data_IF_498022686901
#
_entry.id   IF_498022686901
#
_cell.length_a   1.000
_cell.length_b   1.000
_cell.length_c   1.000
_cell.angle_alpha   90.00
_cell.angle_beta   90.00
_cell.angle_gamma   90.00
#
_symmetry.space_group_name_H-M   'P 1'
#
loop_
_entity.id
_entity.type
_entity.pdbx_description
1 polymer ?
#
# COMPACT_ATOMS: atom_id res chain seq x y z
N UNK A 1 -19.48 61.16 39.17
CA UNK A 1 -18.71 60.11 40.14
C UNK A 1 -19.56 58.84 39.92
N UNK A 2 -18.38 58.28 39.95
CA UNK A 2 -18.12 56.19 40.19
C UNK A 2 -19.11 55.33 38.81
N UNK A 3 -18.65 55.21 37.97
CA UNK A 3 -18.69 53.73 36.85
C UNK A 3 -17.93 52.52 37.18
N UNK A 4 -19.07 51.49 37.59
CA UNK A 4 -18.37 50.36 38.59
C UNK A 4 -18.19 49.27 36.99
N UNK A 5 -16.67 48.91 37.45
CA UNK A 5 -16.37 48.03 36.35
C UNK A 5 -16.10 46.73 36.96
N UNK A 6 -17.01 45.62 36.20
CA UNK A 6 -16.92 44.01 36.16
C UNK A 6 -16.07 43.25 35.63
N UNK A 7 -15.61 42.75 36.76
CA UNK A 7 -14.16 42.14 36.31
C UNK A 7 -15.04 40.84 36.50
N UNK A 8 -14.94 39.93 35.53
CA UNK A 8 -14.69 38.15 35.64
C UNK A 8 -14.17 37.55 36.04
N UNK A 9 -13.80 37.10 37.01
CA UNK A 9 -12.48 36.03 37.16
C UNK A 9 -13.05 34.94 36.96
N UNK A 10 -12.79 33.42 36.17
CA UNK A 10 -13.12 32.07 36.39
C UNK A 10 -12.38 31.53 37.15
N UNK A 11 -12.62 31.16 38.61
CA UNK A 11 -12.17 30.19 39.33
C UNK A 11 -12.29 28.97 38.65
N UNK A 12 -11.10 28.21 38.82
CA UNK A 12 -10.83 26.70 38.85
C UNK A 12 -11.34 25.90 39.80
N UNK A 13 -12.39 24.99 40.12
CA UNK A 13 -13.07 24.46 41.13
C UNK A 13 -12.52 22.89 40.50
N UNK A 14 -11.64 22.76 41.45
CA UNK A 14 -11.62 21.12 41.81
C UNK A 14 -12.60 20.86 42.94
N UNK A 15 -12.84 19.61 42.14
CA UNK A 15 -13.64 18.79 42.74
C UNK A 15 -13.54 17.36 42.81
N UNK A 16 -12.86 16.60 43.75
CA UNK A 16 -12.47 15.21 44.07
C UNK A 16 -13.64 14.57 44.52
N UNK A 17 -14.46 13.32 43.96
CA UNK A 17 -14.81 12.10 44.47
C UNK A 17 -14.39 11.20 44.37
N UNK A 18 -13.96 10.37 44.76
CA UNK A 18 -14.00 8.57 45.06
C UNK A 18 -15.25 8.18 46.06
N UNK A 19 -15.77 7.26 45.43
CA UNK A 19 -16.06 5.60 45.99
C UNK A 19 -17.16 4.87 45.08
N UNK A 20 -16.45 4.21 44.22
CA UNK A 20 -17.13 2.83 45.08
C UNK A 20 -18.45 2.14 44.97
N UNK A 21 -19.21 1.40 44.02
CA UNK A 21 -20.07 0.27 43.58
C UNK A 21 -19.87 -0.95 42.91
N UNK A 22 -19.26 -1.88 43.05
CA UNK A 22 -18.94 -2.88 41.95
C UNK A 22 -20.30 -3.67 41.18
N UNK A 23 -20.34 -3.93 39.80
CA UNK A 23 -19.53 -5.27 39.54
C UNK A 23 -20.28 -5.45 38.05
N UNK A 24 -19.00 -6.42 37.62
CA UNK A 24 -18.82 -7.37 36.35
C UNK A 24 -19.43 -6.34 35.10
N UNK A 25 -18.46 -6.07 34.45
CA UNK A 25 -17.67 -6.67 32.89
C UNK A 25 -16.41 -6.66 32.73
N UNK A 26 -16.02 -8.16 32.64
CA UNK A 26 -14.36 -8.14 32.46
C UNK A 26 -13.74 -7.36 31.37
N UNK A 27 -12.81 -6.54 32.21
CA UNK A 27 -11.94 -5.96 31.65
C UNK A 27 -11.08 -6.63 30.88
N UNK A 28 -10.87 -6.56 29.47
CA UNK A 28 -9.74 -7.01 28.43
C UNK A 28 -9.35 -5.93 27.85
N UNK A 29 -8.66 -4.34 29.02
CA UNK A 29 -8.01 -3.65 28.78
C UNK A 29 -6.46 -4.53 28.77
N UNK A 30 -6.10 -5.27 27.95
CA UNK A 30 -5.07 -5.76 27.57
C UNK A 30 -3.71 -4.66 27.28
N UNK A 31 -3.06 -4.07 28.24
CA UNK A 31 -1.57 -3.42 27.90
C UNK A 31 -1.38 -3.04 26.42
N UNK A 32 -0.70 -1.96 26.78
CA UNK A 32 -0.10 -0.93 25.87
C UNK A 32 1.20 -1.89 25.58
N UNK A 33 1.67 -2.29 24.23
CA UNK A 33 2.13 -3.29 23.84
C UNK A 33 3.85 -2.64 23.51
N UNK A 34 4.72 -3.41 24.39
CA UNK A 34 5.78 -2.88 24.50
C UNK A 34 6.67 -2.66 22.88
N UNK A 35 6.94 -1.61 22.36
CA UNK A 35 7.51 -1.40 21.32
C UNK A 35 8.93 -1.38 21.03
N UNK A 36 9.73 -2.57 21.16
CA UNK A 36 10.99 -3.33 20.75
C UNK A 36 11.65 -2.49 19.81
N UNK A 37 12.94 -2.17 19.01
CA UNK A 37 13.67 -1.86 17.95
C UNK A 37 14.79 -2.73 17.96
N UNK A 38 14.42 -3.95 17.19
CA UNK A 38 15.40 -5.36 16.56
C UNK A 38 16.16 -4.59 15.30
N UNK A 39 17.63 -4.81 15.70
CA UNK A 39 18.70 -4.82 14.89
C UNK A 39 19.02 -6.44 14.36
N UNK A 40 18.39 -6.69 13.08
CA UNK A 40 18.65 -7.43 12.37
C UNK A 40 20.03 -7.94 12.26
N UNK A 41 20.61 -9.61 11.86
CA UNK A 41 22.02 -10.01 11.26
C UNK A 41 22.82 -9.23 10.34
N UNK A 42 21.93 -8.72 9.74
CA UNK A 42 22.22 -7.80 8.67
C UNK A 42 21.91 -6.67 8.69
N UNK A 43 22.17 -5.65 9.54
CA UNK A 43 22.16 -4.50 10.70
C UNK A 43 21.05 -3.59 10.22
N UNK A 44 19.87 -4.45 9.58
CA UNK A 44 18.56 -4.02 9.75
C UNK A 44 17.87 -3.57 10.47
N UNK A 45 17.21 -2.39 11.21
CA UNK A 45 16.53 -1.75 11.95
C UNK A 45 15.04 -2.31 11.69
N UNK A 46 14.18 -3.15 12.62
CA UNK A 46 13.04 -3.88 12.34
C UNK A 46 12.30 -3.45 13.69
N UNK A 47 10.37 -2.83 13.60
CA UNK A 47 9.87 -2.27 15.06
C UNK A 47 9.44 -3.40 14.98
N UNK A 48 9.27 -4.07 16.11
CA UNK A 48 8.72 -5.34 17.13
C UNK A 48 7.54 -4.79 18.02
N UNK A 49 6.11 -5.42 17.78
CA UNK A 49 5.12 -4.86 18.20
C UNK A 49 3.90 -6.54 18.63
N UNK A 50 4.50 -6.44 19.84
CA UNK A 50 3.63 -8.61 20.04
C UNK A 50 4.64 -9.33 19.58
N UNK A 51 3.95 -9.77 18.62
CA UNK A 51 4.23 -11.16 17.85
C UNK A 51 5.33 -10.00 16.34
N UNK A 52 4.74 -9.22 15.66
CA UNK A 52 4.36 -8.45 14.51
C UNK A 52 5.97 -7.91 14.09
N UNK A 53 6.78 -7.74 13.68
CA UNK A 53 7.84 -7.09 12.73
C UNK A 53 7.29 -6.17 11.64
N UNK A 54 7.61 -4.88 11.54
CA UNK A 54 7.36 -3.93 10.92
C UNK A 54 8.58 -3.11 10.70
N UNK A 55 8.54 -3.53 9.17
CA UNK A 55 9.31 -2.71 8.18
C UNK A 55 8.78 -1.59 7.57
N UNK A 56 10.25 -0.51 7.26
CA UNK A 56 9.04 0.50 6.68
C UNK A 56 8.32 1.31 6.98
N UNK A 57 8.44 1.19 8.88
CA UNK A 57 7.21 1.80 9.56
C UNK A 57 5.72 1.54 9.11
N UNK A 58 5.60 0.83 8.03
CA UNK A 58 4.37 0.76 7.43
C UNK A 58 3.93 -0.63 7.35
N UNK A 59 4.97 -1.73 7.11
CA UNK A 59 5.23 -2.91 6.24
C UNK A 59 5.33 -4.21 7.38
N UNK A 60 3.93 -4.52 7.63
CA UNK A 60 4.25 -6.34 8.04
C UNK A 60 5.41 -7.29 7.64
N UNK A 61 6.35 -7.66 7.89
CA UNK A 61 6.93 -8.91 7.61
C UNK A 61 6.62 -10.05 8.14
N UNK A 62 6.18 -10.75 6.94
CA UNK A 62 5.86 -11.75 6.94
C UNK A 62 7.23 -12.89 7.41
N UNK A 63 7.12 -13.89 8.21
CA UNK A 63 8.24 -14.91 8.59
C UNK A 63 9.06 -15.06 7.60
N UNK A 64 8.76 -15.27 6.10
CA UNK A 64 9.24 -15.04 5.18
C UNK A 64 10.35 -13.89 4.66
N UNK A 65 9.97 -12.89 4.71
CA UNK A 65 10.61 -11.49 4.83
C UNK A 65 11.26 -11.40 5.97
N UNK A 66 10.91 -11.46 6.86
CA UNK A 66 11.66 -11.01 8.25
C UNK A 66 12.73 -12.05 8.23
N UNK A 67 12.77 -13.08 7.80
CA UNK A 67 14.05 -14.09 7.48
C UNK A 67 15.11 -13.36 6.42
N UNK A 68 14.64 -13.00 5.49
CA UNK A 68 15.29 -12.78 4.29
C UNK A 68 16.24 -11.75 4.89
N UNK A 69 15.05 -10.63 5.39
CA UNK A 69 15.78 -9.23 5.81
C UNK A 69 17.05 -9.83 6.64
N UNK A 70 16.77 -10.71 7.72
CA UNK A 70 17.58 -10.95 8.72
C UNK A 70 18.88 -11.52 7.94
N UNK A 71 18.67 -12.31 7.47
CA UNK A 71 20.07 -13.32 6.75
C UNK A 71 20.68 -12.85 5.51
N UNK A 72 19.43 -11.68 4.91
CA UNK A 72 20.50 -11.12 3.74
C UNK A 72 20.39 -9.58 3.62
N UNK A 73 19.59 -9.38 4.41
CA UNK A 73 19.45 -7.54 4.08
C UNK A 73 18.58 -7.01 3.08
N UNK A 74 17.84 -8.05 3.00
CA UNK A 74 16.69 -7.58 1.43
C UNK A 74 15.41 -8.03 1.90
N UNK A 75 14.29 -7.43 1.46
CA UNK A 75 12.81 -7.99 1.53
C UNK A 75 12.56 -9.32 1.30
N UNK A 76 12.75 -9.81 0.02
CA UNK A 76 12.90 -10.71 -0.74
C UNK A 76 13.15 -12.58 -0.92
N UNK A 77 14.77 -12.06 -0.63
CA UNK A 77 15.83 -12.93 -0.68
C UNK A 77 16.60 -13.67 -1.87
N UNK A 78 17.54 -14.41 -1.65
CA UNK A 78 17.88 -15.18 -2.54
C UNK A 78 16.97 -16.77 -2.94
N UNK A 79 16.16 -16.51 -2.41
CA UNK A 79 15.64 -18.03 -2.40
C UNK A 79 14.21 -18.04 -3.17
N UNK A 80 14.94 -17.94 -4.97
CA UNK A 80 14.00 -18.41 -5.52
C UNK A 80 13.40 -19.27 -5.14
N UNK A 81 11.97 -19.46 -5.53
CA UNK A 81 10.72 -20.22 -5.62
C UNK A 81 11.79 -19.79 -7.26
N UNK A 82 11.51 -21.34 -7.59
CA UNK A 82 12.21 -21.11 -9.61
C UNK A 82 11.33 -20.58 -10.00
N UNK A 83 10.46 -20.36 -9.72
CA UNK A 83 9.37 -19.55 -11.01
C UNK A 83 8.81 -17.92 -10.21
N UNK A 84 9.79 -17.30 -8.93
CA UNK A 84 9.82 -15.57 -8.54
C UNK A 84 11.30 -15.40 -9.62
N UNK A 85 11.62 -16.08 -10.03
CA UNK A 85 12.73 -15.26 -11.20
C UNK A 85 11.53 -14.96 -11.94
N UNK A 86 11.90 -13.55 -12.14
CA UNK A 86 11.24 -12.56 -12.82
C UNK A 86 11.73 -12.41 -14.36
N UNK A 87 11.24 -13.56 -15.25
CA UNK A 87 11.44 -13.55 -16.26
C UNK A 87 11.54 -11.74 -17.17
N UNK A 88 12.95 -11.22 -16.89
CA UNK A 88 12.27 -9.99 -17.40
C UNK A 88 12.57 -9.89 -18.99
N UNK A 89 12.96 -11.26 -19.58
CA UNK A 89 12.62 -10.83 -21.40
C UNK A 89 11.32 -10.83 -21.56
N UNK A 90 10.25 -10.87 -20.72
CA UNK A 90 9.02 -11.01 -21.08
C UNK A 90 7.79 -9.72 -20.30
N UNK A 91 7.59 -8.91 -21.27
CA UNK A 91 5.94 -8.12 -20.32
C UNK A 91 5.25 -9.17 -19.44
N UNK A 92 5.07 -8.85 -18.18
CA UNK A 92 4.51 -9.80 -17.54
C UNK A 92 2.65 -9.15 -17.98
N UNK A 93 2.30 -8.69 -17.88
CA UNK A 93 0.86 -8.32 -18.12
C UNK A 93 0.52 -8.49 -20.04
N UNK A 94 1.57 -8.52 -20.81
CA UNK A 94 1.32 -9.03 -22.79
C UNK A 94 1.97 -10.22 -22.41
N UNK A 95 2.82 -10.64 -21.82
CA UNK A 95 3.38 -12.00 -22.52
C UNK A 95 3.97 -11.51 -23.76
N UNK A 96 4.70 -10.49 -23.81
CA UNK A 96 5.33 -10.26 -25.24
C UNK A 96 6.92 -9.33 -24.46
N UNK A 97 8.03 -10.31 -25.69
CA UNK A 97 8.77 -10.16 -25.21
C UNK A 97 9.42 -8.57 -24.95
N UNK A 98 10.05 -8.26 -23.96
CA UNK A 98 10.44 -7.00 -23.53
C UNK A 98 10.80 -5.91 -24.63
N UNK A 99 11.74 -6.46 -25.25
CA UNK A 99 12.08 -5.68 -26.76
C UNK A 99 11.24 -5.60 -27.55
N UNK A 100 10.45 -6.09 -27.90
CA UNK A 100 8.89 -5.51 -28.59
C UNK A 100 8.63 -4.17 -28.34
N UNK A 101 8.45 -4.21 -26.70
CA UNK A 101 7.85 -2.86 -26.51
C UNK A 101 9.13 -1.84 -26.63
N UNK A 102 10.16 -2.10 -27.07
CA UNK A 102 11.22 -0.67 -27.33
C UNK A 102 11.12 -0.17 -28.21
N UNK A 103 10.16 -0.27 -29.32
CA UNK A 103 9.60 0.28 -30.42
C UNK A 103 9.10 1.28 -30.18
N UNK A 104 10.13 3.34 -30.06
CA UNK A 104 9.91 3.92 -30.68
C UNK A 104 9.57 5.37 -29.73
N UNK A 105 8.55 4.74 -29.18
CA UNK A 105 7.94 6.00 -28.07
C UNK A 105 7.48 5.18 -26.62
N UNK A 106 7.72 3.77 -26.01
CA UNK A 106 6.42 3.08 -24.91
C UNK A 106 7.64 3.30 -23.79
N UNK A 107 6.82 4.30 -22.48
CA UNK A 107 6.95 4.24 -21.88
C UNK A 107 7.35 3.00 -20.59
N UNK A 108 8.65 2.76 -20.23
CA UNK A 108 8.90 1.96 -19.32
C UNK A 108 8.48 2.70 -17.60
N UNK A 109 8.12 1.53 -16.73
CA UNK A 109 7.65 2.20 -15.88
C UNK A 109 8.46 3.13 -14.92
N UNK A 110 7.48 4.38 -14.41
CA UNK A 110 8.44 5.90 -13.66
C UNK A 110 8.18 5.28 -12.35
N UNK A 111 8.39 4.84 -11.68
CA UNK A 111 8.41 4.68 -9.96
C UNK A 111 8.78 2.93 -9.30
N UNK A 112 8.87 3.34 -8.12
CA UNK A 112 9.59 2.12 -7.20
C UNK A 112 8.39 0.86 -6.88
N UNK A 113 8.50 -0.46 -7.21
CA UNK A 113 7.94 -1.31 -7.23
C UNK A 113 8.58 -2.75 -7.09
N UNK A 114 7.86 -3.52 -7.06
CA UNK A 114 9.00 -5.26 -7.26
C UNK A 114 8.74 -5.15 -8.46
N UNK A 115 9.61 -6.12 -9.06
CA UNK A 115 9.83 -6.79 -10.16
C UNK A 115 8.55 -7.38 -10.57
N UNK A 116 7.91 -6.53 -11.50
CA UNK A 116 6.54 -7.60 -12.17
C UNK A 116 6.68 -8.74 -12.82
N UNK A 117 6.03 -9.94 -11.63
CA UNK A 117 5.90 -11.27 -11.90
C UNK A 117 4.78 -11.53 -11.61
N UNK A 118 4.10 -12.94 -12.64
CA UNK A 118 2.74 -13.35 -12.57
C UNK A 118 2.49 -13.85 -11.42
N UNK A 119 3.18 -14.13 -10.42
CA UNK A 119 3.22 -14.52 -8.86
C UNK A 119 2.87 -13.44 -7.96
N UNK A 120 3.29 -12.13 -8.16
CA UNK A 120 3.40 -11.27 -6.94
C UNK A 120 2.74 -9.95 -7.71
N UNK A 121 2.17 -10.09 -9.06
CA UNK A 121 0.88 -8.95 -9.22
C UNK A 121 -0.11 -9.75 -9.18
N UNK A 122 -1.32 -8.59 -9.39
CA UNK A 122 -2.82 -8.62 -9.24
C UNK A 122 -3.36 -8.89 -10.67
N UNK A 123 -3.94 -9.87 -11.36
CA UNK A 123 -4.58 -9.07 -12.58
C UNK A 123 -5.95 -8.91 -11.68
N UNK A 124 -6.66 -8.89 -10.54
CA UNK A 124 -7.82 -8.35 -9.95
C UNK A 124 -7.32 -8.32 -8.66
N UNK A 125 -7.20 -7.37 -7.91
CA UNK A 125 -7.21 -7.64 -6.52
C UNK A 125 -8.56 -7.61 -5.49
N UNK A 126 -8.20 -9.13 -5.31
CA UNK A 126 -8.83 -9.54 -4.50
C UNK A 126 -9.31 -9.30 -2.62
N UNK A 127 -10.69 -8.52 -2.71
CA UNK A 127 -10.59 -8.11 -1.00
C UNK A 127 -11.83 -8.81 -0.08
N UNK A 128 -11.09 -8.81 0.81
CA UNK A 128 -12.51 -8.94 2.25
C UNK A 128 -12.25 -7.75 3.00
N UNK A 129 -13.74 -7.45 3.57
CA UNK A 129 -13.40 -6.37 5.00
C UNK A 129 -13.28 -7.68 6.09
N UNK A 130 -12.36 -7.06 7.03
CA UNK A 130 -12.64 -8.15 8.27
C UNK A 130 -13.20 -7.69 9.44
N UNK A 131 -13.53 -8.81 10.29
CA UNK A 131 -14.06 -8.66 11.39
C UNK A 131 -14.33 -7.71 11.89
N UNK A 132 -13.11 -6.94 12.29
CA UNK A 132 -13.06 -5.31 12.95
C UNK A 132 -13.94 -4.70 11.81
N UNK A 133 -13.55 -4.41 11.19
CA UNK A 133 -14.29 -3.89 9.78
C UNK A 133 -16.14 -4.25 10.09
N UNK A 134 -16.50 -5.36 9.86
CA UNK A 134 -17.67 -5.58 9.65
C UNK A 134 -18.62 -5.58 10.59
N UNK A 135 -17.51 -5.69 12.26
CA UNK A 135 -18.77 -5.83 13.12
C UNK A 135 -18.37 -4.67 14.19
N UNK A 136 -17.58 -3.40 13.56
CA UNK A 136 -17.48 -1.69 13.90
C UNK A 136 -19.17 -1.55 14.19
N UNK A 137 -19.51 -0.41 15.00
CA UNK A 137 -20.54 0.62 14.97
C UNK A 137 -20.37 1.60 13.66
N UNK A 138 -19.01 2.21 13.74
CA UNK A 138 -18.76 2.70 12.17
C UNK A 138 -18.39 2.34 10.61
N UNK A 139 -18.62 0.72 10.90
CA UNK A 139 -18.93 0.35 9.69
C UNK A 139 -19.10 0.47 8.49
N UNK A 140 -20.47 1.10 8.34
CA UNK A 140 -20.90 1.81 7.12
C UNK A 140 -19.56 3.38 6.52
N UNK A 141 -19.18 3.60 7.89
CA UNK A 141 -18.07 5.05 7.20
C UNK A 141 -16.84 4.33 7.00
N UNK A 142 -16.25 3.20 7.51
CA UNK A 142 -14.82 2.41 7.04
C UNK A 142 -15.17 1.49 5.96
N UNK A 143 -16.14 1.16 5.61
CA UNK A 143 -16.81 0.95 4.35
C UNK A 143 -16.60 2.07 2.79
N UNK A 144 -17.22 3.17 3.41
CA UNK A 144 -17.18 4.22 2.39
C UNK A 144 -15.82 4.39 1.88
N UNK A 145 -15.04 4.68 2.86
CA UNK A 145 -13.28 5.43 2.92
C UNK A 145 -12.68 4.45 2.13
N UNK A 146 -12.80 3.12 2.53
CA UNK A 146 -12.05 1.90 1.86
C UNK A 146 -12.35 1.71 0.30
N UNK A 147 -13.92 2.03 0.06
CA UNK A 147 -13.86 2.34 -1.27
C UNK A 147 -13.87 3.44 -1.78
N UNK A 148 -13.54 4.30 -1.30
CA UNK A 148 -13.27 5.81 -2.22
C UNK A 148 -12.09 5.30 -2.32
N UNK A 149 -11.03 4.96 -1.57
CA UNK A 149 -9.47 4.79 -1.92
C UNK A 149 -9.94 4.05 -3.04
N UNK A 150 -10.08 3.05 -3.28
CA UNK A 150 -10.35 1.83 -4.34
C UNK A 150 -10.76 2.66 -5.80
N UNK A 151 -11.97 3.71 -5.50
CA UNK A 151 -12.04 4.04 -7.12
C UNK A 151 -11.28 4.89 -7.32
N UNK A 152 -10.66 6.25 -6.41
CA UNK A 152 -9.36 6.66 -6.50
C UNK A 152 -8.15 5.98 -7.64
N UNK A 153 -7.86 4.78 -7.31
CA UNK A 153 -6.82 4.32 -8.05
C UNK A 153 -7.78 3.45 -8.94
N UNK A 154 -9.09 2.54 -9.24
CA UNK A 154 -9.23 2.45 -10.24
C UNK A 154 -10.02 3.83 -11.36
N UNK A 155 -9.96 4.72 -11.50
CA UNK A 155 -10.79 5.93 -11.78
C UNK A 155 -9.74 6.49 -12.70
N UNK A 156 -8.30 6.17 -12.51
CA UNK A 156 -7.27 6.58 -13.09
C UNK A 156 -6.24 5.65 -13.28
N UNK A 157 -6.42 4.22 -13.27
CA UNK A 157 -5.64 3.39 -13.69
C UNK A 157 -6.20 1.96 -13.87
N UNK A 158 -5.03 1.03 -14.63
CA UNK A 158 -5.66 -0.15 -14.90
C UNK A 158 -5.99 -1.23 -13.54
N UNK A 159 -5.72 -0.82 -12.49
CA UNK A 159 -5.81 -1.52 -11.08
C UNK A 159 -7.52 -2.50 -11.01
N UNK A 160 -7.68 -2.85 -10.47
CA UNK A 160 -9.48 -3.75 -10.15
C UNK A 160 -9.05 -4.45 -9.23
N UNK A 161 -10.18 -4.01 -8.16
CA UNK A 161 -10.71 -4.58 -7.12
C UNK A 161 -11.73 -5.52 -7.22
N UNK A 162 -12.23 -6.62 -6.22
CA UNK A 162 -12.49 -7.31 -6.40
C UNK A 162 -12.95 -7.13 -5.07
N UNK A 163 -14.56 -7.38 -4.50
CA UNK A 163 -15.18 -7.52 -3.46
C UNK A 163 -15.42 -9.05 -3.38
N UNK A 164 -14.66 -9.56 -2.53
CA UNK A 164 -15.02 -11.04 -2.30
C UNK A 164 -15.44 -11.47 -0.55
N UNK A 165 -16.36 -10.36 -0.30
CA UNK A 165 -16.49 -10.26 0.96
C UNK A 165 -17.61 -11.47 1.41
N UNK A 166 -17.38 -12.45 1.90
CA UNK A 166 -18.74 -13.18 2.46
C UNK A 166 -18.28 -14.86 1.28
N UNK A 167 -17.16 -14.91 0.58
CA UNK A 167 -16.97 -15.76 -0.65
C UNK A 167 -15.78 -16.56 0.24
N UNK A 168 -16.03 -17.67 -0.34
CA UNK A 168 -14.64 -18.78 0.36
C UNK A 168 -13.75 -18.21 -0.37
N UNK A 169 -13.05 -18.67 1.02
CA UNK A 169 -11.01 -17.92 0.84
C UNK A 169 -10.31 -19.22 0.33
N UNK A 170 -11.11 -20.50 0.38
CA UNK A 170 -10.38 -21.70 -0.78
C UNK A 170 -11.02 -22.09 -1.20
N UNK A 171 -10.62 -22.61 -2.60
CA UNK A 171 -11.01 -23.50 -3.59
C UNK A 171 -12.13 -24.55 -3.57
N UNK A 172 -13.44 -24.53 -2.54
CA UNK A 172 -14.37 -25.60 -2.80
C UNK A 172 -13.80 -26.92 -3.77
N UNK A 173 -13.16 -27.16 -4.38
CA UNK A 173 -12.93 -27.59 -5.26
C UNK A 173 -11.76 -29.08 -5.37
N UNK A 174 -10.70 -27.88 -5.26
CA UNK A 174 -9.69 -27.77 -5.38
C UNK A 174 -8.71 -27.93 -4.04
N UNK A 175 -8.81 -27.10 -3.20
CA UNK A 175 -8.34 -26.91 -1.79
C UNK A 175 -7.46 -25.73 -1.56
N UNK A 176 -7.01 -25.15 -2.91
CA UNK A 176 -6.00 -24.31 -2.90
C UNK A 176 -6.54 -22.82 -2.38
N UNK A 177 -5.46 -22.19 -1.08
CA UNK A 177 -6.07 -20.77 -0.70
C UNK A 177 -5.96 -19.74 -1.45
N UNK A 178 -7.36 -18.86 -2.24
CA UNK A 178 -7.38 -17.98 -3.02
C UNK A 178 -6.57 -16.75 -2.44
N UNK A 179 -5.59 -16.00 -3.08
CA UNK A 179 -5.09 -14.80 -2.67
C UNK A 179 -5.61 -14.01 -2.51
N UNK A 180 -5.96 -12.95 -1.31
CA UNK A 180 -6.87 -11.56 -0.95
C UNK A 180 -5.87 -10.80 0.08
N UNK A 181 -6.40 -9.77 0.01
CA UNK A 181 -6.17 -9.03 1.19
C UNK A 181 -7.58 -8.83 1.95
N UNK A 182 -7.57 -8.87 3.32
CA UNK A 182 -8.14 -8.44 4.41
C UNK A 182 -8.05 -7.12 4.89
N UNK A 183 -8.88 -6.59 5.22
CA UNK A 183 -9.24 -4.93 5.49
C UNK A 183 -9.63 -4.81 6.89
N UNK A 184 -8.99 -4.78 7.92
CA UNK A 184 -8.80 -4.38 9.16
C UNK A 184 -9.08 -3.15 9.79
N UNK A 185 -9.68 -2.77 10.95
CA UNK A 185 -9.53 -1.64 11.48
C UNK A 185 -8.67 -2.04 12.57
N UNK A 186 -7.80 -1.01 13.29
CA UNK A 186 -6.63 -1.71 14.06
C UNK A 186 -6.78 -0.49 14.93
N UNK A 187 -7.80 0.61 15.36
CA UNK A 187 -8.15 1.25 16.28
C UNK A 187 -7.40 2.76 16.42
N UNK A 188 -6.82 2.87 17.81
CA UNK A 188 -6.18 4.31 17.94
C UNK A 188 -4.89 3.95 17.80
N UNK A 189 -4.12 3.10 17.39
CA UNK A 189 -2.49 2.73 17.03
C UNK A 189 -2.13 3.51 16.08
N UNK A 190 -0.82 3.94 16.01
CA UNK A 190 -0.08 5.84 15.55
C UNK A 190 0.54 4.82 14.03
N UNK A 191 -0.10 3.56 13.92
CA UNK A 191 0.34 3.23 12.19
C UNK A 191 -0.57 2.58 11.34
N UNK A 192 -0.55 2.41 10.09
CA UNK A 192 -1.35 2.07 9.61
C UNK A 192 -0.22 0.78 8.50
N UNK A 193 -0.43 -0.32 8.30
CA UNK A 193 0.47 -1.21 7.91
C UNK A 193 -0.36 -2.46 6.54
N UNK A 194 0.38 -2.75 5.59
CA UNK A 194 0.26 -3.24 4.84
C UNK A 194 1.45 -4.62 4.84
N UNK A 195 0.67 -5.72 4.65
CA UNK A 195 0.92 -7.26 5.28
C UNK A 195 1.83 -7.44 3.85
N UNK A 196 3.31 -7.12 3.34
CA UNK A 196 4.06 -7.33 2.30
C UNK A 196 3.98 -6.18 1.34
N UNK A 197 4.49 -6.72 0.09
CA UNK A 197 4.24 -6.24 -1.20
C UNK A 197 3.92 -6.73 -2.28
N UNK A 198 2.81 -6.33 -3.11
CA UNK A 198 2.39 -7.14 -3.99
C UNK A 198 1.26 -8.18 -3.75
N UNK A 199 1.27 -9.29 -4.21
CA UNK A 199 0.40 -10.41 -4.15
C UNK A 199 1.23 -11.20 -3.35
N UNK A 200 0.94 -12.25 -1.93
CA UNK A 200 1.48 -12.99 -1.90
C UNK A 200 1.57 -14.77 -2.45
N UNK A 201 2.87 -14.63 -2.85
CA UNK A 201 3.07 -15.72 -3.85
C UNK A 201 2.49 -17.49 -3.44
N UNK A 202 2.25 -17.45 -2.13
CA UNK A 202 2.14 -18.81 -1.87
C UNK A 202 0.14 -18.91 -1.52
N UNK A 203 -0.23 -17.68 -1.80
CA UNK A 203 -1.45 -17.39 -2.28
C UNK A 203 -2.49 -17.13 -0.56
N UNK A 204 -3.73 -17.21 -0.41
CA UNK A 204 -4.16 -17.19 1.05
C UNK A 204 -4.03 -15.21 1.57
N UNK A 205 -4.21 -15.06 2.69
CA UNK A 205 -4.67 -14.27 3.54
C UNK A 205 -3.42 -13.54 3.41
N UNK A 206 -3.36 -12.17 3.44
CA UNK A 206 -3.08 -11.06 3.55
C UNK A 206 -3.48 -9.68 3.95
N UNK A 207 -3.24 -9.05 4.87
CA UNK A 207 -4.12 -7.64 5.27
C UNK A 207 -3.35 -6.37 4.74
N UNK A 208 -4.23 -5.46 5.27
CA UNK A 208 -4.28 -3.88 4.88
C UNK A 208 -4.74 -3.21 7.02
N UNK A 209 -4.15 -2.96 7.69
CA UNK A 209 -4.56 -2.55 8.70
C UNK A 209 -4.46 -1.45 8.79
N UNK A 210 -5.96 -1.16 9.00
CA UNK A 210 -6.28 0.25 8.82
C UNK A 210 -6.03 1.29 10.69
N UNK A 211 -5.09 2.25 11.11
CA UNK A 211 -5.77 3.07 11.96
C UNK A 211 -7.03 3.61 12.12
N UNK A 212 -7.06 4.66 12.90
CA UNK A 212 -7.88 6.00 13.29
C UNK A 212 -7.77 7.44 12.12
N UNK A 213 -6.31 7.12 12.29
CA UNK A 213 -6.27 8.35 11.31
C UNK A 213 -6.18 8.07 9.83
N UNK A 214 -6.72 6.75 9.35
CA UNK A 214 -6.91 6.41 8.01
C UNK A 214 -8.31 6.86 7.77
N UNK A 215 -8.96 7.17 9.07
CA UNK A 215 -10.77 7.78 8.37
C UNK A 215 -10.49 8.85 9.45
N UNK A 216 -11.02 9.62 8.70
CA UNK A 216 -10.62 11.00 9.36
C UNK A 216 -11.69 11.50 9.62
N UNK A 217 -11.78 12.58 11.06
CA UNK A 217 -13.53 12.39 11.27
C UNK A 217 -14.27 13.30 10.26
N UNK A 218 -13.72 13.93 9.68
CA UNK A 218 -14.07 14.97 8.09
C UNK A 218 -14.18 14.27 6.70
N UNK A 219 -15.00 14.53 6.24
CA UNK A 219 -15.18 14.01 4.95
C UNK A 219 -13.87 14.72 3.78
N UNK A 220 -12.97 13.95 4.03
CA UNK A 220 -11.60 14.85 2.78
C UNK A 220 -11.66 14.17 1.45
N UNK A 221 -11.81 15.03 0.87
CA UNK A 221 -12.11 14.52 -0.47
C UNK A 221 -10.70 13.86 -1.18
N UNK A 222 -9.43 13.27 -0.63
CA UNK A 222 -8.37 12.12 -0.37
C UNK A 222 -8.65 11.22 0.68
N UNK A 223 -8.20 9.72 0.21
CA UNK A 223 -7.52 8.89 1.33
C UNK A 223 -6.57 8.51 1.39
N UNK A 224 -5.25 9.27 1.47
CA UNK A 224 -4.46 9.48 1.13
C UNK A 224 -3.58 8.10 1.79
N UNK A 225 -3.69 7.65 3.18
CA UNK A 225 -3.51 6.80 3.61
C UNK A 225 -3.99 5.35 3.34
N UNK A 226 -5.05 5.19 3.33
CA UNK A 226 -5.92 4.14 2.38
C UNK A 226 -5.05 3.48 1.33
N UNK A 227 -4.96 4.96 0.54
CA UNK A 227 -4.34 4.61 -0.59
C UNK A 227 -3.05 4.22 -0.60
N UNK A 228 -2.08 4.20 0.15
CA UNK A 228 -0.37 4.07 0.30
C UNK A 228 -0.38 2.54 0.96
N UNK A 229 -1.40 1.99 1.47
CA UNK A 229 -1.41 0.70 1.96
C UNK A 229 -1.92 0.00 1.14
N UNK A 230 -3.05 0.48 0.58
CA UNK A 230 -3.54 -0.50 -1.02
C UNK A 230 -2.34 -0.58 -2.05
N UNK A 231 -1.61 0.87 -2.51
CA UNK A 231 -0.39 0.45 -3.21
C UNK A 231 0.64 -0.66 -2.53
N UNK A 232 0.91 -0.49 -1.67
CA UNK A 232 2.22 -1.86 -1.18
C UNK A 232 1.42 -3.24 -1.44
N UNK A 233 0.12 -3.27 -1.28
CA UNK A 233 -0.40 -5.01 -1.18
C UNK A 233 -0.11 -4.70 -2.68
N UNK A 234 -0.43 -3.70 -3.67
CA UNK A 234 -0.45 -3.90 -5.21
C UNK A 234 0.97 -4.23 -5.59
N UNK A 235 2.03 -3.66 -5.16
CA UNK A 235 3.58 -4.61 -5.64
C UNK A 235 4.33 -3.05 -5.24
N UNK A 236 4.22 -1.71 -5.07
CA UNK A 236 4.51 -0.22 -5.09
C UNK A 236 5.39 -0.44 -4.11
N UNK A 237 6.73 0.31 -3.80
CA UNK A 237 7.30 0.35 -2.54
C UNK A 237 7.96 1.89 -2.29
N UNK A 238 8.26 1.90 -0.79
CA UNK A 238 8.43 3.82 -0.67
C UNK A 238 9.32 4.44 -2.01
N UNK A 239 8.99 5.47 -2.56
CA UNK A 239 10.07 6.50 -3.38
C UNK A 239 11.78 6.31 -2.72
N UNK A 240 11.80 6.94 -1.26
CA UNK A 240 13.02 6.99 -1.20
C UNK A 240 13.84 5.80 -0.64
N UNK A 241 13.16 4.58 -0.92
CA UNK A 241 14.46 3.42 -1.08
C UNK A 241 14.70 3.41 -2.04
N UNK A 242 14.74 3.82 -3.17
CA UNK A 242 14.88 3.61 -4.95
C UNK A 242 16.36 3.97 -4.41
N UNK A 243 17.26 2.97 -5.10
CA UNK A 243 18.79 2.18 -5.37
C UNK A 243 19.36 3.90 -6.35
N UNK A 244 18.80 4.66 -6.74
CA UNK A 244 19.36 5.56 -7.14
C UNK A 244 18.73 7.34 -6.54
N UNK A 245 18.16 6.93 -5.49
CA UNK A 245 17.82 8.31 -4.71
C UNK A 245 18.63 9.04 -4.46
N UNK A 246 20.26 8.48 -4.58
CA UNK A 246 21.04 9.75 -3.64
C UNK A 246 21.23 10.73 -4.80
N UNK A 247 20.80 10.78 -5.97
CA UNK A 247 21.12 11.74 -7.44
C UNK A 247 19.88 12.44 -7.00
N UNK A 248 19.18 12.37 -6.64
CA UNK A 248 17.40 13.30 -6.09
C UNK A 248 17.63 14.19 -4.82
N UNK A 249 18.04 12.94 -3.80
CA UNK A 249 17.48 13.36 -2.34
C UNK A 249 19.18 13.43 -1.54
N UNK A 250 18.90 14.81 -0.54
CA UNK A 250 20.08 14.37 1.15
C UNK A 250 19.52 13.71 1.93
N UNK A 251 19.96 12.33 2.22
CA UNK A 251 19.59 11.75 3.72
C UNK A 251 20.13 12.55 4.78
N UNK A 252 19.47 13.22 5.63
CA UNK A 252 20.05 13.60 7.16
C UNK A 252 20.00 12.76 8.05
N UNK A 253 21.50 11.86 7.49
CA UNK A 253 22.26 10.87 8.37
C UNK A 253 22.26 11.23 10.10
N UNK A 254 22.65 12.42 10.73
CA UNK A 254 22.61 12.72 11.39
C UNK A 254 21.39 13.19 12.41
N UNK A 255 20.19 13.15 11.77
CA UNK A 255 19.12 13.08 12.47
C UNK A 255 18.43 12.01 12.64
N UNK A 256 18.73 10.88 12.03
CA UNK A 256 18.16 9.75 11.88
C UNK A 256 18.60 8.93 12.71
N UNK A 257 17.85 8.22 13.76
CA UNK A 257 17.98 7.43 14.88
C UNK A 257 17.89 5.98 14.05
N UNK A 258 18.58 4.76 14.56
CA UNK A 258 19.09 3.53 13.94
C UNK A 258 17.60 3.18 13.50
N UNK A 259 16.51 3.00 14.11
CA UNK A 259 14.95 2.95 12.94
C UNK A 259 14.93 3.80 11.88
N UNK A 260 15.24 5.20 11.75
CA UNK A 260 14.89 5.80 11.36
C UNK A 260 15.91 5.86 10.13
N UNK A 261 17.17 5.18 10.24
CA UNK A 261 18.04 4.88 9.02
C UNK A 261 17.40 3.87 8.38
N UNK A 262 16.78 2.93 9.16
CA UNK A 262 16.53 1.53 8.54
C UNK A 262 15.47 2.17 7.51
N UNK A 263 14.58 3.14 7.45
CA UNK A 263 13.46 3.58 6.51
C UNK A 263 14.16 4.28 5.61
N UNK A 264 15.23 4.62 5.69
CA UNK A 264 15.84 5.06 4.07
C UNK A 264 17.03 4.00 3.91
N UNK A 265 16.68 3.17 3.89
CA UNK A 265 17.77 1.47 3.60
C UNK A 265 17.12 1.44 1.64
N UNK A 266 18.27 1.74 0.97
CA UNK A 266 17.64 1.51 -0.57
C UNK A 266 17.52 0.22 -0.94
N UNK A 267 16.54 -0.10 -1.22
CA UNK A 267 16.12 -1.62 -2.60
C UNK A 267 17.22 -2.36 -3.19
N UNK A 268 17.67 -3.25 -3.29
CA UNK A 268 18.81 -3.88 -4.18
C UNK A 268 18.53 -4.46 -4.97
N UNK A 269 17.34 -5.41 -4.43
CA UNK A 269 16.86 -6.54 -5.45
C UNK A 269 15.68 -6.67 -5.60
N UNK A 270 15.06 -7.58 -6.65
CA UNK A 270 13.91 -7.35 -6.85
C UNK A 270 13.01 -6.48 -7.29
N UNK A 271 13.58 -5.09 -7.70
CA UNK A 271 12.74 -4.20 -8.06
C UNK A 271 12.65 -3.64 -9.37
N UNK A 272 11.89 -2.54 -10.00
CA UNK A 272 11.88 -2.11 -11.03
C UNK A 272 11.67 -0.62 -10.76
N UNK A 273 12.17 0.53 -11.04
CA UNK A 273 11.96 1.67 -10.88
C UNK A 273 12.43 2.08 -12.57
N UNK A 274 12.04 2.94 -13.30
CA UNK A 274 13.04 3.95 -14.57
C UNK A 274 11.95 5.22 -14.17
N UNK A 275 12.43 6.35 -14.91
CA UNK A 275 11.76 7.70 -15.14
C UNK A 275 12.89 8.53 -13.30
N UNK A 276 12.57 9.42 -13.40
CA UNK A 276 13.32 10.14 -12.50
C UNK A 276 12.18 10.08 -10.96
N UNK A 277 12.90 10.62 -9.93
CA UNK A 277 12.48 10.58 -8.55
C UNK A 277 10.96 11.32 -8.81
N UNK A 278 10.15 10.49 -7.83
CA UNK A 278 8.81 11.32 -7.68
C UNK A 278 8.40 12.08 -6.38
N UNK A 279 8.97 13.55 -6.07
CA UNK A 279 8.68 14.21 -5.07
C UNK A 279 7.29 14.25 -4.80
N UNK A 280 6.24 13.79 -5.84
CA UNK A 280 5.05 13.64 -5.33
C UNK A 280 4.05 12.10 -4.91
N UNK A 281 5.06 11.71 -4.93
CA UNK A 281 4.26 9.65 -4.71
C UNK A 281 3.74 10.21 -4.04
N UNK A 282 2.49 9.44 -3.83
CA UNK A 282 1.64 8.97 -2.53
C UNK A 282 2.49 8.25 -1.67
N UNK A 283 3.80 7.71 -2.12
CA UNK A 283 4.95 6.56 -1.68
C UNK A 283 5.64 7.05 -0.84
N UNK A 284 5.88 8.46 -1.30
CA UNK A 284 7.29 8.59 -0.64
C UNK A 284 6.57 9.65 1.02
N UNK A 285 7.76 9.55 1.58
CA UNK A 285 8.26 10.09 2.81
C UNK A 285 7.72 11.56 2.68
N UNK A 286 7.47 12.35 3.51
CA UNK A 286 7.40 14.00 4.24
C UNK A 286 9.15 14.13 4.26
N UNK A 287 9.37 15.19 4.40
CA UNK A 287 10.58 15.47 4.90
C UNK A 287 10.60 15.56 6.67
N UNK A 288 9.66 15.61 6.79
CA UNK A 288 9.85 16.18 8.57
C UNK A 288 8.70 15.18 9.01
N UNK A 289 8.95 14.75 10.76
CA UNK A 289 8.15 13.71 11.05
C UNK A 289 8.25 14.35 12.56
N UNK A 290 7.06 13.87 13.24
CA UNK A 290 6.62 13.95 14.60
C UNK A 290 7.58 12.85 15.61
N UNK A 291 7.60 11.90 15.03
CA UNK A 291 8.05 10.57 15.20
C UNK A 291 9.48 10.83 16.24
N UNK A 292 9.64 11.22 17.32
CA UNK A 292 11.10 10.60 17.94
C UNK A 292 11.52 9.58 17.88
N UNK A 293 10.85 8.33 17.65
CA UNK A 293 11.58 7.15 17.40
C UNK A 293 12.37 6.86 16.03
N UNK A 294 11.87 8.05 15.35
CA UNK A 294 12.93 8.08 14.05
C UNK A 294 13.88 9.25 13.71
N UNK A 295 13.65 9.91 14.74
CA UNK A 295 14.61 11.13 14.63
C UNK A 295 15.04 11.45 15.78
N UNK A 296 16.42 12.16 16.17
CA UNK A 296 17.19 12.46 16.81
C UNK A 296 16.16 14.28 17.34
N UNK A 297 15.70 15.00 16.37
CA UNK A 297 15.41 16.40 16.46
C UNK A 297 14.40 16.36 15.55
N UNK A 298 12.72 16.81 16.27
CA UNK A 298 11.78 16.47 14.87
C UNK A 298 11.66 18.03 14.67
N UNK A 299 12.58 18.74 14.62
CA UNK A 299 12.62 20.26 13.97
C UNK A 299 13.74 20.26 13.06
N UNK A 300 14.36 19.36 12.51
CA UNK A 300 14.85 19.00 11.42
C UNK A 300 14.48 18.10 10.56
N UNK A 301 15.04 17.91 9.09
CA UNK A 301 14.44 17.13 8.34
C UNK A 301 14.79 15.64 8.36
N UNK A 302 14.28 14.49 8.05
CA UNK A 302 14.90 13.26 7.57
C UNK A 302 15.45 13.25 6.74
N UNK A 303 15.35 14.13 5.93
CA UNK A 303 15.76 14.28 4.10
C UNK A 303 15.04 15.33 3.60
N UNK A 304 15.69 16.16 2.01
CA UNK A 304 15.43 17.20 1.65
C UNK A 304 15.72 16.94 0.14
N UNK A 305 15.42 17.74 -0.62
CA UNK A 305 15.69 17.63 -2.64
C UNK A 305 17.69 18.36 -2.07
N UNK A 306 18.16 18.07 -3.06
CA UNK A 306 19.46 18.75 -3.12
C UNK A 306 19.53 19.99 -3.53
N UNK A 307 18.52 20.82 -3.49
CA UNK A 307 18.88 22.47 -3.18
C UNK A 307 18.01 22.22 -1.66
N UNK A 308 18.18 21.91 -0.65
CA UNK A 308 17.85 21.77 0.88
C UNK A 308 16.38 22.12 0.92
N UNK A 309 15.74 22.32 -0.19
CA UNK A 309 14.39 22.31 -0.02
C UNK A 309 13.36 20.58 0.37
N UNK A 310 12.13 20.94 1.07
CA UNK A 310 11.35 20.06 1.33
C UNK A 310 10.50 19.23 0.22
N UNK A 311 9.97 18.19 1.32
CA UNK A 311 9.16 17.62 0.29
C UNK A 311 8.21 16.81 1.34
N UNK A 312 7.20 17.18 0.62
CA UNK A 312 5.61 16.83 0.99
C UNK A 312 4.87 15.63 0.84
N UNK A 313 4.70 14.44 1.52
CA UNK A 313 4.31 13.23 1.01
C UNK A 313 3.04 13.57 0.23
N UNK A 314 2.92 12.62 -0.67
CA UNK A 314 1.87 12.70 -2.05
C UNK A 314 0.25 12.40 -1.50
N UNK A 315 -0.96 13.12 -2.05
CA UNK A 315 -2.09 13.30 -0.96
C UNK A 315 -2.86 11.93 -2.02
N UNK A 316 -2.20 12.29 -3.25
CA UNK A 316 -3.31 11.56 -4.27
C UNK A 316 -2.20 10.57 -5.38
N UNK A 317 -2.36 9.99 -6.26
CA UNK A 317 -2.08 9.00 -7.12
C UNK A 317 -0.94 10.62 -8.03
N UNK A 318 0.30 10.41 -8.10
CA UNK A 318 1.40 10.99 -8.85
C UNK A 318 0.93 10.48 -10.49
N UNK A 319 1.19 11.38 -11.49
CA UNK A 319 1.67 10.65 -13.11
C UNK A 319 2.32 9.78 -13.06
N UNK A 320 3.57 9.49 -12.11
CA UNK A 320 3.99 8.50 -12.14
C UNK A 320 4.13 7.11 -11.27
N UNK A 321 2.99 7.13 -10.09
CA UNK A 321 2.57 6.23 -9.94
C UNK A 321 1.63 5.36 -10.62
N UNK A 322 0.89 6.41 -11.17
CA UNK A 322 -0.13 5.86 -12.32
C UNK A 322 0.31 5.52 -13.53
N UNK A 323 1.55 5.97 -13.54
CA UNK A 323 2.35 4.90 -15.48
C UNK A 323 2.78 3.57 -14.85
N UNK A 324 3.44 3.59 -13.44
CA UNK A 324 3.55 2.34 -12.78
C UNK A 324 2.25 1.45 -13.05
N UNK A 325 1.25 1.52 -12.30
CA UNK A 325 -0.19 1.03 -12.14
C UNK A 325 -0.37 0.48 -13.65
N UNK A 326 -0.45 1.71 -14.36
CA UNK A 326 -0.75 1.52 -15.95
C UNK A 326 -0.31 0.58 -16.79
N UNK A 327 1.31 0.06 -16.51
CA UNK A 327 2.43 -1.27 -16.95
C UNK A 327 2.17 -1.84 -16.50
N UNK A 328 1.32 -2.38 -15.76
CA UNK A 328 1.52 -3.38 -14.63
C UNK A 328 0.29 -4.02 -14.81
N UNK A 329 -0.61 -3.53 -15.15
CA UNK A 329 -2.04 -4.28 -14.86
C UNK A 329 -3.04 -4.03 -15.95
N UNK A 330 -3.86 -4.79 -15.84
CA UNK A 330 -5.23 -4.55 -17.11
C UNK A 330 -6.31 -4.44 -16.14
N UNK A 331 -7.09 -3.48 -16.74
CA UNK A 331 -8.03 -3.38 -16.14
C UNK A 331 -9.49 -4.58 -16.43
N UNK A 332 -8.87 -5.84 -15.54
CA UNK A 332 -9.89 -6.99 -16.26
C UNK A 332 -11.33 -6.42 -15.41
N UNK A 333 -12.77 -7.24 -15.94
CA UNK A 333 -13.88 -7.21 -15.58
C UNK A 333 -13.87 -9.02 -14.89
N UNK A 334 -14.35 -8.89 -13.69
CA UNK A 334 -14.88 -10.28 -13.19
C UNK A 334 -15.64 -10.98 -13.54
N UNK A 335 -14.64 -12.59 -13.75
CA UNK A 335 -15.57 -12.93 -15.13
C UNK A 335 -15.79 -14.74 -14.24
N UNK A 336 -16.68 -15.46 -14.20
CA UNK A 336 -16.51 -16.92 -13.46
C UNK A 336 -16.32 -17.53 -15.16
N UNK A 337 -15.93 -17.55 -16.18
CA UNK A 337 -14.92 -18.33 -17.07
C UNK A 337 -13.93 -18.02 -17.32
N UNK A 338 -13.47 -18.14 -18.29
CA UNK A 338 -11.98 -18.23 -18.23
C UNK A 338 -11.79 -16.91 -19.82
N UNK A 339 -13.03 -16.04 -19.99
CA UNK A 339 -12.46 -15.10 -20.66
C UNK A 339 -12.27 -14.12 -20.30
N UNK A 340 -11.09 -13.04 -21.06
CA UNK A 340 -9.96 -11.84 -20.01
C UNK A 340 -10.70 -10.81 -20.83
N UNK A 341 -12.33 -10.23 -20.24
CA UNK A 341 -12.53 -9.14 -20.17
C UNK A 341 -12.65 -7.90 -19.88
N UNK A 342 -11.68 -6.68 -20.88
CA UNK A 342 -11.44 -5.69 -20.60
C UNK A 342 -12.06 -4.47 -20.14
N UNK A 343 -12.46 -3.64 -19.20
CA UNK A 343 -13.26 -2.30 -18.90
C UNK A 343 -12.83 -1.49 -20.14
N UNK A 344 -13.65 -0.69 -20.17
CA UNK A 344 -14.18 0.27 -21.36
C UNK A 344 -12.84 0.93 -21.55
N UNK A 345 -12.40 1.74 -20.09
CA UNK A 345 -11.19 2.56 -20.20
C UNK A 345 -9.89 1.75 -19.90
N UNK A 346 -9.14 1.47 -21.20
CA UNK A 346 -7.63 0.91 -20.83
C UNK A 346 -6.67 1.89 -20.69
N UNK A 347 -5.82 2.28 -19.90
CA UNK A 347 -5.14 3.16 -19.84
C UNK A 347 -3.67 2.45 -20.85
N UNK A 348 -3.17 3.07 -21.05
CA UNK A 348 -1.37 2.59 -21.82
C UNK A 348 -0.65 3.03 -20.95
N UNK A 349 1.27 3.39 -21.42
CA UNK A 349 2.01 2.88 -20.65
C UNK A 349 2.66 4.27 -20.33
N UNK A 350 2.08 5.38 -21.00
CA UNK A 350 1.60 6.75 -20.73
C UNK A 350 0.55 7.33 -20.02
N UNK A 351 -0.37 6.53 -19.36
CA UNK A 351 -1.53 7.34 -18.62
C UNK A 351 -2.10 7.75 -19.88
N UNK A 352 -1.91 7.33 -21.26
CA UNK A 352 -2.41 8.16 -22.19
C UNK A 352 -4.01 6.88 -21.99
N UNK A 353 -5.38 7.14 -22.71
CA UNK A 353 -6.34 6.37 -22.70
C UNK A 353 -6.18 5.27 -24.39
N UNK A 354 -6.31 4.21 -24.16
CA UNK A 354 -6.33 3.89 -25.26
C UNK A 354 -7.56 3.84 -26.30
N UNK A 355 -7.60 3.91 -27.27
CA UNK A 355 -8.66 4.37 -28.98
C UNK A 355 -9.76 2.73 -28.69
N UNK A 356 -10.81 2.80 -28.65
CA UNK A 356 -11.73 1.80 -28.91
C UNK A 356 -11.28 0.35 -29.90
N UNK A 357 -10.22 1.05 -30.88
CA UNK A 357 -9.87 -0.01 -31.79
C UNK A 357 -8.75 -0.92 -30.92
N UNK A 358 -7.60 0.12 -30.50
CA UNK A 358 -6.50 -0.33 -29.80
C UNK A 358 -7.10 -1.81 -28.84
N UNK A 359 -8.23 -1.08 -28.08
CA UNK A 359 -8.85 -1.59 -26.57
C UNK A 359 -9.19 -3.24 -27.75
N UNK A 360 -9.95 -2.88 -28.55
CA UNK A 360 -10.52 -4.03 -29.02
C UNK A 360 -9.69 -5.12 -29.78
N UNK A 361 -8.23 -4.61 -30.05
CA UNK A 361 -6.57 -5.49 -30.72
C UNK A 361 -6.74 -6.09 -29.58
N UNK A 362 -6.45 -5.48 -28.47
CA UNK A 362 -5.57 -5.67 -27.28
C UNK A 362 -6.38 -7.20 -26.29
N UNK A 363 -7.84 -6.98 -26.37
CA UNK A 363 -8.90 -7.80 -26.19
C UNK A 363 -9.40 -8.91 -26.75
N UNK A 364 -8.66 -9.01 -28.29
CA UNK A 364 -7.99 -10.10 -29.12
C UNK A 364 -6.91 -10.97 -28.94
N UNK A 365 -5.94 -9.79 -28.83
CA UNK A 365 -4.50 -10.78 -28.36
C UNK A 365 -4.56 -11.32 -27.03
N UNK A 366 -5.22 -10.83 -26.03
CA UNK A 366 -5.79 -11.73 -25.13
C UNK A 366 -6.73 -12.82 -24.97
N UNK A 367 -7.11 -12.83 -25.95
CA UNK A 367 -8.50 -14.14 -26.11
C UNK A 367 -8.25 -14.71 -27.08
N UNK A 368 -6.85 -15.13 -27.25
CA UNK A 368 -6.95 -15.99 -28.84
C UNK A 368 -7.37 -15.60 -29.97
N UNK A 369 -6.96 -14.70 -30.49
CA UNK A 369 -8.27 -13.58 -31.66
C UNK A 369 -9.60 -13.44 -31.29
N UNK A 370 -10.19 -13.54 -30.45
CA UNK A 370 -11.66 -13.42 -30.14
C UNK A 370 -11.76 -11.65 -29.43
N UNK A 371 -12.19 -10.69 -29.93
CA UNK A 371 -12.04 -9.88 -29.76
C UNK A 371 -13.60 -9.06 -28.77
N UNK A 372 -14.80 -10.55 -28.42
CA UNK A 372 -16.25 -10.29 -28.27
C UNK A 372 -16.20 -11.00 -27.23
N UNK A 373 -16.86 -10.19 -25.64
CA UNK A 373 -16.97 -10.96 -25.04
C UNK A 373 -18.23 -11.88 -25.23
N UNK A 374 -18.38 -13.10 -24.21
CA UNK A 374 -19.38 -13.99 -24.22
C UNK A 374 -20.25 -12.97 -23.30
N UNK A 375 -21.88 -13.41 -23.61
CA UNK A 375 -23.03 -12.42 -23.42
C UNK A 375 -23.37 -12.66 -21.79
N UNK A 376 -22.90 -14.24 -21.26
CA UNK A 376 -22.96 -14.16 -19.99
C UNK A 376 -21.39 -14.28 -19.16
N UNK A 377 -21.49 -14.60 -18.07
CA UNK A 377 -19.93 -15.11 -17.41
C UNK A 377 -19.82 -13.78 -16.49
N UNK A 378 -20.45 -12.80 -16.28
CA UNK A 378 -20.01 -11.23 -15.84
C UNK A 378 -20.32 -11.74 -14.48
N UNK A 379 -19.68 -11.34 -13.63
CA UNK A 379 -19.76 -11.08 -12.27
C UNK A 379 -20.12 -9.86 -11.28
N UNK A 380 -21.42 -9.65 -10.76
CA UNK A 380 -21.46 -8.66 -10.15
C UNK A 380 -20.35 -7.96 -9.06
N UNK A 381 -19.26 -7.22 -9.29
CA UNK A 381 -18.75 -6.44 -8.29
C UNK A 381 -18.65 -5.20 -7.63
N UNK A 382 -19.62 -5.15 -6.56
CA UNK A 382 -20.07 -4.09 -5.76
C UNK A 382 -18.75 -3.61 -5.07
N UNK A 383 -18.31 -2.58 -5.78
CA UNK A 383 -17.55 -1.79 -5.05
C UNK A 383 -18.21 -1.17 -3.63
#
# INVERSE_FOLDING_TARGET
>A
MKKTLFLFLISILIISCKNDIDDNSTNQSKTIENNELITLKSGIVVEKRGDLYIFGGDMILSSLQLKSLDEKGNLLGDNEIPEDKADTSIHPVFNLPMSTLEGDNKTLPRNLGINANPYRLWAMVRFTYGASILNHPNRDMFQARIRKAMQQIQSQTNVRFYNATGQPTVDPTWGFAYPYIEMNYVGGIDVSTSSGIGRNPSGGRQFVNLANFAFPPFDYYNVPVIVHELLHAIGMMHEQNRPDRDSYVTINRSNLTPAGRGQFQKISTNYSYIGGYDYNSVMGYSSYTSSSSMVYDTSKPMYTKKDQSSINQGEVLSNLDRIWLNNYHLPYIARSDVYRELDEVVYGPNNTVLTANERRQLQARINNGNPNPPSGGRIPNNL
#
